data_IF_659546999657
#
_entry.id   IF_659546999657
#
_cell.length_a   1.000
_cell.length_b   1.000
_cell.length_c   1.000
_cell.angle_alpha   90.00
_cell.angle_beta   90.00
_cell.angle_gamma   90.00
#
_symmetry.space_group_name_H-M   'P 1'
#
loop_
_entity.id
_entity.type
_entity.pdbx_description
1 polymer ?
#
# COMPACT_ATOMS: atom_id res chain seq x y z
N UNK A 1 3.58 8.86 16.72
CA UNK A 1 3.12 8.93 14.93
C UNK A 1 4.55 8.39 14.49
N UNK A 2 3.61 6.72 13.75
CA UNK A 2 4.53 5.92 12.67
C UNK A 2 5.09 6.74 11.57
N UNK A 3 6.04 5.96 10.46
CA UNK A 3 6.50 6.57 9.56
C UNK A 3 5.94 6.14 8.42
N UNK A 4 4.90 5.72 8.67
CA UNK A 4 3.68 5.55 7.55
C UNK A 4 3.04 6.99 7.34
N UNK A 5 2.77 7.33 8.48
CA UNK A 5 2.11 8.75 8.52
C UNK A 5 2.59 9.91 7.92
N UNK A 6 3.77 10.02 7.74
CA UNK A 6 4.96 10.96 6.54
C UNK A 6 4.76 10.69 5.30
N UNK A 7 4.47 9.58 4.80
CA UNK A 7 4.54 8.95 3.85
C UNK A 7 3.60 8.95 2.72
N UNK A 8 1.88 8.99 4.02
CA UNK A 8 1.01 8.66 2.69
C UNK A 8 0.14 10.29 3.21
N UNK A 9 0.24 10.56 2.05
CA UNK A 9 -0.87 11.80 2.25
C UNK A 9 -2.23 11.75 2.27
N UNK A 10 -2.98 12.42 2.76
CA UNK A 10 -4.73 11.94 3.04
C UNK A 10 -5.55 11.64 1.71
N UNK A 11 -4.56 12.79 0.79
CA UNK A 11 -4.93 12.46 -0.93
C UNK A 11 -4.81 10.98 -1.64
N UNK A 12 -3.98 10.44 -0.78
CA UNK A 12 -3.95 8.81 -1.70
C UNK A 12 -4.36 7.85 -0.45
N UNK A 13 -5.57 8.21 0.16
CA UNK A 13 -6.28 7.31 0.39
C UNK A 13 -7.40 7.53 -0.14
N UNK A 14 -7.65 6.07 -0.80
CA UNK A 14 -8.73 5.69 -1.75
C UNK A 14 -9.83 4.21 -0.78
N UNK A 15 -10.71 4.83 -0.58
CA UNK A 15 -11.83 3.64 -0.60
C UNK A 15 -12.53 3.06 -1.76
N UNK A 16 -12.81 1.93 -1.76
CA UNK A 16 -14.15 1.22 -2.53
C UNK A 16 -13.44 1.52 -3.88
N UNK A 17 -12.25 1.50 -4.55
CA UNK A 17 -11.63 1.49 -5.50
C UNK A 17 -12.09 0.30 -6.71
N UNK A 18 -12.78 0.39 -7.58
CA UNK A 18 -13.43 -0.46 -8.59
C UNK A 18 -12.27 -0.91 -9.65
N UNK A 19 -11.60 -2.01 -9.32
CA UNK A 19 -10.72 -2.91 -9.90
C UNK A 19 -11.21 -4.18 -10.34
N UNK A 20 -10.33 -5.04 -11.23
CA UNK A 20 -10.98 -6.41 -11.47
C UNK A 20 -9.86 -6.97 -11.62
N UNK A 21 -8.92 -6.60 -11.59
CA UNK A 21 -6.93 -7.32 -12.01
C UNK A 21 -6.10 -6.40 -10.87
N UNK A 22 -4.85 -6.95 -10.37
CA UNK A 22 -3.70 -6.66 -10.65
C UNK A 22 -3.54 -5.40 -11.47
N UNK A 23 -3.30 -5.56 -12.75
CA UNK A 23 -3.26 -4.87 -13.70
C UNK A 23 -3.93 -3.36 -13.37
N UNK A 24 -5.46 -3.55 -13.13
CA UNK A 24 -6.57 -2.47 -13.07
C UNK A 24 -5.90 -1.36 -11.75
N UNK A 25 -5.64 -2.28 -10.41
CA UNK A 25 -5.26 -1.33 -9.12
C UNK A 25 -4.05 -0.67 -9.55
N UNK A 26 -3.19 -1.23 -10.08
CA UNK A 26 -1.98 -0.45 -10.70
C UNK A 26 -2.05 0.89 -11.46
N UNK A 27 -2.75 0.61 -12.46
CA UNK A 27 -3.35 1.77 -13.38
C UNK A 27 -3.66 2.92 -12.71
N UNK A 28 -4.71 2.82 -11.58
CA UNK A 28 -5.47 3.36 -10.71
C UNK A 28 -4.00 3.82 -10.17
N UNK A 29 -3.79 3.26 -9.56
CA UNK A 29 -2.49 4.07 -8.47
C UNK A 29 -1.58 4.82 -9.31
N UNK A 30 -1.24 4.30 -10.82
CA UNK A 30 -0.50 5.01 -11.19
C UNK A 30 -0.97 6.74 -11.64
N UNK A 31 -2.48 6.55 -12.00
CA UNK A 31 -3.38 7.75 -12.55
C UNK A 31 -3.32 8.50 -10.43
N UNK A 32 -3.63 7.91 -9.74
CA UNK A 32 -3.37 8.74 -8.22
C UNK A 32 -1.61 9.47 -8.23
N UNK A 33 -1.04 8.72 -8.24
CA UNK A 33 0.60 9.46 -7.88
C UNK A 33 0.79 10.38 -8.84
N UNK A 34 0.25 10.09 -10.34
CA UNK A 34 0.68 11.08 -11.45
C UNK A 34 -0.51 12.63 -10.48
N UNK A 35 -1.94 12.36 -10.14
CA UNK A 35 -2.59 13.55 -9.83
C UNK A 35 -1.96 14.08 -8.49
N UNK A 36 -1.42 13.65 -7.26
CA UNK A 36 -0.89 14.46 -6.19
C UNK A 36 0.38 14.56 -6.21
N UNK A 37 1.07 13.49 -6.91
CA UNK A 37 2.73 13.71 -6.61
C UNK A 37 3.36 14.18 -7.85
N UNK A 38 2.58 14.44 -9.52
CA UNK A 38 3.07 14.39 -10.41
C UNK A 38 4.44 13.09 -10.91
N UNK A 39 4.08 12.22 -10.34
CA UNK A 39 4.72 11.10 -11.07
C UNK A 39 4.48 10.05 -12.58
N UNK A 40 5.27 10.42 -13.38
CA UNK A 40 4.28 9.47 -14.52
C UNK A 40 3.34 8.05 -14.21
N UNK A 41 2.02 8.31 -14.39
CA UNK A 41 1.69 7.11 -14.30
C UNK A 41 1.99 5.64 -14.92
N UNK A 42 2.85 5.87 -15.97
CA UNK A 42 3.36 4.93 -16.80
C UNK A 42 4.54 4.36 -15.95
N UNK A 43 5.50 5.42 -15.41
CA UNK A 43 6.84 5.02 -14.68
C UNK A 43 6.28 4.26 -13.40
N UNK A 44 4.90 4.91 -12.63
CA UNK A 44 4.43 3.76 -11.67
C UNK A 44 4.11 2.34 -12.12
N UNK A 45 2.83 2.29 -12.76
CA UNK A 45 2.92 0.77 -13.26
C UNK A 45 3.69 -0.02 -13.50
N UNK A 46 4.68 0.56 -14.79
CA UNK A 46 6.14 -0.54 -14.88
C UNK A 46 6.98 -0.77 -13.73
N UNK A 47 7.20 0.23 -12.71
CA UNK A 47 7.59 -0.35 -11.54
C UNK A 47 7.33 -1.31 -10.72
N UNK A 48 6.20 -0.92 -10.11
CA UNK A 48 4.90 -2.00 -9.43
C UNK A 48 5.02 -3.28 -10.19
N UNK A 49 4.72 -3.25 -11.34
CA UNK A 49 4.64 -4.14 -12.45
C UNK A 49 6.10 -5.16 -12.22
N UNK A 50 6.83 -4.38 -12.78
CA UNK A 50 8.62 -5.31 -12.57
C UNK A 50 8.30 -6.13 -11.39
N UNK A 51 7.95 -5.08 -10.11
CA UNK A 51 8.38 -6.02 -8.72
C UNK A 51 7.50 -7.22 -8.28
N UNK A 52 6.06 -7.11 -8.72
CA UNK A 52 5.23 -8.35 -8.66
C UNK A 52 5.75 -9.37 -10.09
N UNK A 53 6.15 -9.20 -10.76
CA UNK A 53 7.12 -10.30 -11.40
C UNK A 53 7.48 -10.96 -11.21
N UNK A 54 8.59 -10.47 -10.11
CA UNK A 54 9.43 -11.40 -9.12
C UNK A 54 9.25 -12.36 -7.96
N UNK A 55 7.53 -12.27 -7.53
CA UNK A 55 6.63 -12.65 -6.83
C UNK A 55 5.62 -11.96 -6.18
N UNK A 56 4.68 -12.43 -5.75
CA UNK A 56 3.32 -11.45 -5.47
C UNK A 56 3.83 -10.33 -4.06
N UNK A 57 2.95 -9.47 -4.32
CA UNK A 57 3.28 -8.78 -2.90
C UNK A 57 2.53 -8.82 -1.82
N UNK A 58 1.17 -9.34 -2.17
CA UNK A 58 0.19 -10.61 -0.91
C UNK A 58 0.73 -10.54 -0.39
N UNK A 59 0.46 -10.65 1.21
CA UNK A 59 0.91 -11.36 2.39
C UNK A 59 -0.16 -12.44 2.97
N UNK A 60 -0.91 -12.32 2.01
CA UNK A 60 -2.34 -12.88 2.47
C UNK A 60 -3.01 -12.37 3.07
N UNK A 61 -4.10 -13.16 4.02
CA UNK A 61 -4.90 -12.29 4.54
C UNK A 61 -6.01 -11.06 4.39
N UNK A 62 -6.07 -11.20 2.72
CA UNK A 62 -7.08 -10.06 2.23
C UNK A 62 -5.82 -8.73 2.18
N UNK A 63 -4.63 -8.94 2.08
CA UNK A 63 -3.81 -7.85 2.01
C UNK A 63 -2.55 -7.80 1.38
N UNK A 64 -1.90 -6.71 0.33
CA UNK A 64 -1.09 -6.29 -0.24
C UNK A 64 0.05 -5.38 -0.02
N UNK A 65 1.65 -5.22 0.27
CA UNK A 65 2.54 -3.97 -0.16
C UNK A 65 2.88 -4.33 -1.44
N UNK A 66 2.00 -3.78 -2.50
CA UNK A 66 2.54 -3.39 -3.64
C UNK A 66 3.92 -2.31 -3.48
N UNK A 67 5.36 -2.19 -4.28
CA UNK A 67 6.00 -1.30 -4.22
C UNK A 67 6.77 -1.69 -5.30
N UNK A 68 7.74 -0.46 -5.68
CA UNK A 68 8.17 0.04 -6.93
C UNK A 68 9.74 1.11 -6.02
N UNK A 69 10.42 0.58 -7.25
CA UNK A 69 11.55 2.18 -7.07
C UNK A 69 11.21 3.20 -8.20
N UNK A 70 11.37 4.28 -8.25
CA UNK A 70 11.16 5.42 -9.12
C UNK A 70 12.10 6.21 -9.10
N UNK A 71 12.83 6.07 -10.53
CA UNK A 71 14.02 7.13 -10.87
C UNK A 71 13.68 8.55 -10.56
N UNK A 72 14.83 9.43 -9.70
CA UNK A 72 14.12 10.58 -9.57
C UNK A 72 13.37 11.13 -8.53
N UNK A 73 12.78 10.15 -8.08
CA UNK A 73 12.21 10.24 -7.23
C UNK A 73 12.62 10.98 -5.59
N UNK A 74 12.59 12.15 -4.99
CA UNK A 74 13.49 12.44 -3.90
C UNK A 74 13.29 11.48 -2.36
N UNK A 75 11.99 11.36 -2.61
CA UNK A 75 11.29 11.17 -0.95
C UNK A 75 10.45 9.59 -1.30
N UNK A 76 10.31 8.74 -0.33
CA UNK A 76 9.22 7.67 -0.57
C UNK A 76 7.86 8.31 -0.03
N UNK A 77 7.27 7.50 -0.78
CA UNK A 77 5.50 8.25 -1.16
C UNK A 77 4.37 6.67 -0.91
N UNK A 78 3.27 6.89 -0.42
CA UNK A 78 2.12 5.97 -0.15
C UNK A 78 1.07 6.09 -0.67
N UNK A 79 0.47 5.03 -0.79
CA UNK A 79 -0.94 5.16 -1.22
C UNK A 79 -1.78 4.05 -0.14
N UNK A 80 -2.60 4.51 -0.22
CA UNK A 80 -4.03 3.42 0.24
C UNK A 80 -5.29 3.44 -0.41
N UNK A 81 -4.94 1.84 -0.51
CA UNK A 81 -6.31 1.42 -1.25
C UNK A 81 -7.14 0.33 -0.64
N UNK A 82 -8.68 0.63 -0.24
CA UNK A 82 -9.69 -0.42 -0.05
C UNK A 82 -10.25 -0.87 -1.30
N UNK A 83 -10.23 -1.92 -2.18
CA UNK A 83 -10.97 -2.22 -3.21
C UNK A 83 -12.81 -2.65 -2.73
N UNK A 84 -13.46 -2.69 -3.94
CA UNK A 84 -14.83 -2.25 -3.64
C UNK A 84 -15.50 -3.99 -4.12
N UNK A 85 -14.48 -4.44 -4.26
CA UNK A 85 -14.94 -6.47 -4.23
C UNK A 85 -12.87 -6.36 -4.26
N UNK A 86 -12.87 -8.02 -3.47
CA UNK A 86 -11.59 -8.55 -3.66
C UNK A 86 -10.79 -8.86 -4.77
N UNK A 87 -9.58 -8.89 -5.19
CA UNK A 87 -9.50 -9.48 -6.35
C UNK A 87 -8.59 -10.90 -6.47
N UNK A 88 -8.13 -11.63 -7.15
CA UNK A 88 -7.03 -12.27 -7.36
C UNK A 88 -5.76 -11.70 -7.54
N UNK A 89 -4.88 -12.22 -6.67
CA UNK A 89 -3.51 -11.68 -6.52
C UNK A 89 -2.57 -12.03 -6.13
N UNK A 90 -2.94 -13.31 -6.34
CA UNK A 90 -1.54 -14.50 -6.73
C UNK A 90 -0.87 -14.45 -4.60
N UNK A 91 -1.63 -14.07 -3.79
CA UNK A 91 -1.19 -13.98 -2.56
C UNK A 91 -1.02 -15.80 -2.31
N UNK A 92 -0.02 -15.43 -1.32
CA UNK A 92 0.57 -17.14 -0.73
C UNK A 92 -0.49 -17.66 0.00
N UNK A 93 -1.43 -17.83 0.60
CA UNK A 93 -2.48 -18.23 1.04
C UNK A 93 -3.26 -18.30 -0.09
N UNK A 94 -3.42 -18.20 -0.99
CA UNK A 94 -4.46 -18.27 -2.31
C UNK A 94 -5.65 -17.16 -2.26
N UNK A 95 -5.84 -16.30 -1.38
CA UNK A 95 -7.04 -15.41 -0.82
C UNK A 95 -6.86 -14.43 -2.09
N UNK A 96 -7.82 -14.16 -2.29
CA UNK A 96 -8.09 -12.37 -2.79
C UNK A 96 -8.05 -11.41 -2.35
N UNK A 97 -7.21 -10.19 -2.34
CA UNK A 97 -7.14 -9.04 -1.76
C UNK A 97 -7.92 -8.28 -1.58
N UNK A 98 -8.10 -7.21 -0.55
CA UNK A 98 -9.03 -6.10 -0.45
C UNK A 98 -8.63 -5.04 -0.41
N UNK A 99 -6.95 -5.08 0.65
CA UNK A 99 -6.46 -3.93 1.02
C UNK A 99 -5.27 -3.92 0.34
N UNK A 100 -4.59 -2.48 0.04
CA UNK A 100 -3.15 -2.54 -0.62
C UNK A 100 -2.74 -1.05 0.08
N UNK A 101 -1.41 -1.30 0.34
CA UNK A 101 -0.38 -0.04 1.10
C UNK A 101 0.65 -0.30 -0.35
N UNK A 102 0.48 0.76 -0.99
CA UNK A 102 1.50 0.79 -2.25
C UNK A 102 2.50 1.58 -1.92
N UNK A 103 3.80 1.30 -1.74
CA UNK A 103 5.09 2.15 -1.59
C UNK A 103 6.19 2.42 -2.63
N UNK A 104 6.05 3.54 -3.05
CA UNK A 104 7.28 3.90 -4.23
C UNK A 104 8.15 4.87 -2.88
N UNK A 105 9.51 4.11 -3.63
CA UNK A 105 10.44 4.20 -2.67
C UNK A 105 11.51 5.40 -4.12
N UNK A 106 12.53 5.81 -3.67
CA UNK A 106 14.17 6.15 -4.29
C UNK A 106 14.78 4.84 -4.90
N UNK A 107 15.48 4.96 -6.12
CA UNK A 107 16.26 4.14 -6.40
C UNK A 107 17.53 3.74 -6.14
N UNK A 108 17.88 4.09 -4.59
CA UNK A 108 19.29 3.76 -3.67
C UNK A 108 18.15 2.89 -3.00
N UNK A 109 18.84 1.88 -2.52
CA UNK A 109 18.60 0.73 -1.59
C UNK A 109 18.56 1.14 -0.18
N UNK A 110 18.08 1.71 0.65
CA UNK A 110 18.49 2.01 1.75
C UNK A 110 17.77 1.32 3.13
N UNK A 111 18.58 1.20 4.57
CA UNK A 111 17.76 -0.01 5.41
C UNK A 111 16.16 0.69 5.55
N UNK A 112 16.37 2.31 5.52
CA UNK A 112 14.80 2.86 5.97
C UNK A 112 13.87 2.18 5.36
N UNK A 113 13.96 2.16 3.93
CA UNK A 113 13.30 1.17 3.30
C UNK A 113 12.78 -0.12 3.32
N UNK A 114 13.24 -0.96 3.83
CA UNK A 114 13.09 -2.03 4.62
C UNK A 114 12.82 -1.91 5.66
N UNK A 115 12.91 -0.73 6.59
CA UNK A 115 12.12 -0.79 8.15
C UNK A 115 10.53 -0.56 8.05
N UNK A 116 10.10 0.70 6.91
CA UNK A 116 9.16 1.16 6.50
C UNK A 116 8.48 -0.31 6.00
N UNK A 117 8.80 -1.03 4.64
CA UNK A 117 8.49 -2.16 4.69
C UNK A 117 7.83 -3.58 5.88
N UNK A 118 8.73 -3.21 6.78
CA UNK A 118 9.21 -3.93 7.97
C UNK A 118 7.22 -3.42 8.37
N UNK A 119 7.43 -2.47 8.94
CA UNK A 119 6.36 -2.06 9.84
C UNK A 119 5.18 -1.73 9.37
N UNK A 120 5.11 -1.89 7.54
CA UNK A 120 3.40 -2.43 6.75
C UNK A 120 3.08 -3.35 6.87
N UNK A 121 4.10 -4.73 6.87
CA UNK A 121 3.84 -5.87 7.20
C UNK A 121 3.04 -6.21 8.64
N UNK A 122 3.82 -5.31 9.73
CA UNK A 122 3.43 -5.57 11.21
C UNK A 122 2.13 -5.36 11.19
N UNK A 123 1.90 -4.27 10.91
CA UNK A 123 0.69 -3.61 10.36
C UNK A 123 -0.47 -3.94 9.39
N UNK A 124 -0.21 -4.72 8.67
CA UNK A 124 -1.33 -5.23 7.85
C UNK A 124 -1.73 -7.08 8.54
N UNK A 125 -0.69 -7.27 9.20
CA UNK A 125 -0.34 -8.44 10.10
C UNK A 125 -1.55 -8.45 11.16
N UNK A 126 -1.58 -7.00 11.93
CA UNK A 126 -2.66 -6.69 13.15
C UNK A 126 -4.61 -7.47 12.55
N UNK A 127 -4.90 -8.38 13.13
CA UNK A 127 -6.19 -8.67 12.48
C UNK A 127 -6.91 -7.49 12.79
N UNK A 128 -7.37 -7.13 14.08
CA UNK A 128 -8.09 -5.85 14.77
C UNK A 128 -8.25 -4.53 13.72
N UNK A 129 -6.22 -4.24 12.92
CA UNK A 129 -6.45 -3.29 12.39
C UNK A 129 -6.81 -3.71 10.70
N UNK A 130 -6.73 -4.60 10.43
CA UNK A 130 -7.10 -5.06 9.02
C UNK A 130 -9.11 -4.66 9.11
N UNK A 131 -9.59 -5.45 10.26
CA UNK A 131 -10.96 -5.35 10.24
C UNK A 131 -11.46 -4.01 10.21
N UNK A 132 -10.80 -2.82 10.74
CA UNK A 132 -11.24 -1.50 11.36
C UNK A 132 -10.94 -0.55 9.83
N UNK A 133 -9.86 -1.26 9.26
CA UNK A 133 -10.02 -0.45 7.53
C UNK A 133 -10.56 -0.69 6.88
N UNK A 134 -11.46 -2.37 6.76
CA UNK A 134 -12.74 -2.65 6.44
C UNK A 134 -13.55 -1.98 6.45
N UNK A 135 -13.96 -1.33 7.50
CA UNK A 135 -15.24 -0.59 8.32
C UNK A 135 -15.00 0.56 8.22
N UNK A 136 -14.13 1.04 7.68
CA UNK A 136 -13.77 2.34 7.57
C UNK A 136 -14.61 3.35 6.12
N UNK A 137 -15.65 3.84 6.68
CA UNK A 137 -16.72 4.62 5.82
C UNK A 137 -16.08 5.99 5.15
N UNK A 138 -15.26 6.39 5.80
CA UNK A 138 -14.87 7.40 5.12
C UNK A 138 -12.94 7.88 5.09
N UNK A 139 -12.34 8.32 4.16
CA UNK A 139 -10.97 8.27 3.99
C UNK A 139 -10.22 8.68 4.87
N UNK A 140 -10.49 9.89 5.33
CA UNK A 140 -9.86 10.35 6.90
C UNK A 140 -10.01 9.70 8.07
N UNK A 141 -10.68 8.67 8.19
CA UNK A 141 -10.64 7.79 9.15
C UNK A 141 -10.19 6.56 8.67
N UNK A 142 -9.92 6.12 7.71
CA UNK A 142 -9.36 5.42 7.42
C UNK A 142 -7.04 5.80 7.30
N UNK A 143 -7.45 6.87 6.86
CA UNK A 143 -6.09 8.06 7.20
C UNK A 143 -5.23 8.13 8.75
N UNK A 144 -6.50 8.71 9.30
CA UNK A 144 -6.39 8.09 10.85
C UNK A 144 -5.65 6.93 11.38
N UNK A 145 -6.49 5.96 11.38
CA UNK A 145 -6.17 4.72 11.46
C UNK A 145 -4.58 4.50 11.55
N UNK A 146 -4.34 4.43 9.93
CA UNK A 146 -2.83 4.63 9.39
C UNK A 146 -1.91 5.51 10.20
N UNK A 147 -2.34 6.61 9.63
CA UNK A 147 -1.13 7.26 11.00
C UNK A 147 -1.17 7.18 12.52
N UNK A 148 -2.03 6.49 12.83
CA UNK A 148 -1.67 6.29 14.74
C UNK A 148 -1.54 5.31 14.87
N UNK A 149 -1.50 3.81 13.81
CA UNK A 149 -0.97 2.86 14.45
C UNK A 149 0.10 2.59 14.89
N UNK A 150 0.08 1.72 15.94
CA UNK A 150 1.33 1.36 16.71
C UNK A 150 1.65 0.36 16.71
N UNK A 151 2.57 -0.40 16.58
CA UNK A 151 3.00 -2.13 17.04
C UNK A 151 2.83 -2.49 18.50
N UNK A 152 1.73 -3.18 18.39
CA UNK A 152 1.42 -3.92 19.74
C UNK A 152 2.89 -4.68 20.75
N UNK A 153 3.23 -3.76 21.47
CA UNK A 153 4.34 -4.21 22.32
C UNK A 153 3.59 -5.43 23.10
N UNK A 154 4.44 -6.48 22.91
CA UNK A 154 4.24 -7.62 23.27
C UNK A 154 4.05 -7.38 25.53
N UNK A 155 3.19 -7.73 25.81
CA UNK A 155 3.02 -7.43 27.67
C UNK A 155 4.61 -8.06 27.89
N UNK A 156 5.19 -7.36 28.75
CA UNK A 156 6.63 -7.32 29.29
C UNK A 156 6.31 -8.36 30.02
#
# INVERSE_FOLDING_TARGET
MNQISRLLPASNVVLDMQASSKKRVFEQVGLLFENHQAIARATVFDSLFARERLGSTGLGQGVAIPHGRIKGLKEATAAFVRLAEPIPFDAPDGRPVSILVVLLVPEQATQQHLDILSELAQMLSDRGFRESLLAATDPSVAHTLLAQWEPMRPAA
#
